data_IF_913394425092
#
_entry.id   IF_913394425092
#
_cell.length_a   1.000
_cell.length_b   1.000
_cell.length_c   1.000
_cell.angle_alpha   90.00
_cell.angle_beta   90.00
_cell.angle_gamma   90.00
#
_symmetry.space_group_name_H-M   'P 1'
#
loop_
_entity.id
_entity.type
_entity.pdbx_description
1 polymer ?
#
# COMPACT_ATOMS: atom_id res chain seq x y z
N UNK A 1 -4.29 -12.04 -35.19
CA UNK A 1 -3.82 -11.54 -34.28
C UNK A 1 -4.40 -10.86 -33.45
N UNK A 2 -3.98 -11.40 -32.07
CA UNK A 2 -4.38 -11.06 -30.93
C UNK A 2 -3.86 -9.89 -30.48
N UNK A 3 -3.87 -8.60 -30.75
CA UNK A 3 -3.52 -7.10 -30.07
C UNK A 3 -3.48 -7.70 -28.09
N UNK A 4 -2.09 -7.18 -27.95
CA UNK A 4 -1.84 -7.23 -26.38
C UNK A 4 -3.04 -5.92 -25.67
N UNK A 5 -3.93 -6.93 -24.98
CA UNK A 5 -4.85 -5.92 -24.38
C UNK A 5 -4.53 -5.19 -22.67
N UNK A 6 -4.04 -4.25 -23.11
CA UNK A 6 -3.74 -3.24 -22.31
C UNK A 6 -4.26 -2.92 -20.72
N UNK A 7 -4.97 -3.42 -20.33
CA UNK A 7 -5.92 -3.64 -19.31
C UNK A 7 -5.76 -1.87 -18.31
N UNK A 8 -4.72 -1.67 -18.15
CA UNK A 8 -4.68 -0.55 -16.77
C UNK A 8 -3.25 0.28 -17.34
N UNK A 9 -3.40 1.37 -17.34
CA UNK A 9 -2.29 2.33 -18.03
C UNK A 9 -2.08 3.34 -17.20
N UNK A 10 -1.07 3.34 -16.38
CA UNK A 10 -1.14 4.71 -15.13
C UNK A 10 0.20 5.33 -15.73
N UNK A 11 0.06 6.73 -15.34
CA UNK A 11 1.68 7.79 -15.50
C UNK A 11 1.20 8.58 -14.18
N UNK A 12 2.61 8.93 -13.17
CA UNK A 12 2.95 9.03 -12.14
C UNK A 12 4.03 9.83 -12.67
N UNK A 13 3.97 11.07 -11.77
CA UNK A 13 4.82 12.53 -11.72
C UNK A 13 5.18 12.97 -10.62
N UNK A 14 6.40 13.24 -10.11
CA UNK A 14 6.39 13.74 -8.95
C UNK A 14 6.24 13.45 -7.24
N UNK A 15 5.16 14.00 -6.62
CA UNK A 15 5.08 13.07 -5.19
C UNK A 15 3.91 12.10 -5.29
N UNK A 16 3.00 11.98 -6.90
CA UNK A 16 2.22 10.77 -7.05
C UNK A 16 3.02 9.70 -6.83
N UNK A 17 4.43 9.75 -7.84
CA UNK A 17 5.52 8.43 -7.56
C UNK A 17 5.59 8.32 -6.02
N UNK A 18 6.05 9.35 -5.26
CA UNK A 18 7.06 8.82 -4.18
C UNK A 18 5.83 8.30 -3.14
N UNK A 19 4.09 9.28 -3.15
CA UNK A 19 3.23 8.66 -2.25
C UNK A 19 3.31 7.01 -2.38
N UNK A 20 3.17 6.01 -3.79
CA UNK A 20 2.67 5.56 -4.20
C UNK A 20 3.79 4.31 -3.71
N UNK A 21 5.38 4.70 -4.07
CA UNK A 21 6.41 4.10 -2.87
C UNK A 21 6.45 3.78 -1.63
N UNK A 22 5.56 4.84 -1.04
CA UNK A 22 5.82 4.86 0.24
C UNK A 22 4.34 3.93 1.14
N UNK A 23 3.65 4.25 -0.21
CA UNK A 23 2.41 3.38 0.34
C UNK A 23 2.70 1.93 -0.06
N UNK A 24 3.78 1.16 -1.20
CA UNK A 24 4.01 0.03 -1.37
C UNK A 24 4.71 -0.68 -0.49
N UNK A 25 5.95 0.81 0.70
CA UNK A 25 6.54 0.60 1.71
C UNK A 25 5.97 0.46 2.75
N UNK A 26 4.80 0.56 3.46
CA UNK A 26 3.63 0.25 4.42
C UNK A 26 3.51 -1.22 4.26
N UNK A 27 2.82 -1.03 2.93
CA UNK A 27 2.48 -2.71 2.67
C UNK A 27 3.09 -3.56 2.78
N UNK A 28 4.33 -3.64 2.71
CA UNK A 28 5.52 -5.00 2.78
C UNK A 28 5.72 -4.64 4.25
N UNK A 29 5.02 -4.42 4.97
CA UNK A 29 5.37 -4.45 6.60
C UNK A 29 4.30 -5.08 6.88
N UNK A 30 3.09 -5.50 5.87
CA UNK A 30 1.71 -6.13 6.42
C UNK A 30 1.94 -7.55 5.76
N UNK A 31 2.44 -7.97 4.51
CA UNK A 31 2.62 -9.13 4.03
C UNK A 31 3.13 -9.21 2.91
N UNK A 32 3.25 -10.54 2.00
CA UNK A 32 4.67 -10.75 1.49
C UNK A 32 3.62 -10.47 -0.48
N UNK A 33 2.47 -10.37 -0.32
CA UNK A 33 1.60 -10.24 -1.62
C UNK A 33 0.81 -8.67 -1.88
N UNK A 34 1.07 -8.40 -2.77
CA UNK A 34 0.60 -7.42 -3.56
C UNK A 34 -0.64 -7.10 -4.51
N UNK A 35 -1.72 -6.81 -3.70
CA UNK A 35 -2.80 -7.10 -4.96
C UNK A 35 -2.99 -5.17 -5.81
N UNK A 36 -2.81 -5.35 -6.73
CA UNK A 36 -3.10 -4.20 -7.81
C UNK A 36 -4.49 -4.03 -8.59
N UNK A 37 -5.76 -3.51 -7.94
CA UNK A 37 -6.50 -3.41 -7.88
C UNK A 37 -7.04 -2.38 -8.41
N UNK A 38 -7.65 -1.60 -9.93
CA UNK A 38 -7.77 -0.86 -10.72
C UNK A 38 -9.47 -0.67 -10.54
N UNK A 39 -9.83 0.00 -9.95
CA UNK A 39 -11.41 0.40 -10.18
C UNK A 39 -11.82 1.63 -10.45
N UNK A 40 -13.06 1.80 -10.90
CA UNK A 40 -13.52 3.08 -11.82
C UNK A 40 -13.04 4.68 -10.49
N UNK A 41 -13.01 4.13 -9.37
CA UNK A 41 -12.78 5.13 -8.11
C UNK A 41 -11.59 5.46 -7.68
N UNK A 42 -10.26 4.87 -8.85
CA UNK A 42 -9.04 4.66 -8.76
C UNK A 42 -8.43 3.22 -8.73
N UNK A 43 -7.24 3.86 -7.85
CA UNK A 43 -6.33 2.45 -8.05
C UNK A 43 -6.04 1.74 -6.72
N UNK A 44 -6.60 0.34 -6.51
CA UNK A 44 -6.43 0.04 -5.21
C UNK A 44 -5.06 -1.06 -5.03
N UNK A 45 -4.41 0.06 -4.29
CA UNK A 45 -3.31 -0.86 -3.37
C UNK A 45 -3.47 -1.86 -2.33
N UNK A 46 -3.44 -3.30 -2.03
CA UNK A 46 -4.21 -3.98 -1.12
C UNK A 46 -2.92 -5.35 -0.51
N UNK A 47 -3.04 -5.43 0.34
CA UNK A 47 -2.13 -6.38 1.67
C UNK A 47 -2.61 -7.01 2.27
N UNK A 48 -2.53 -8.35 2.94
CA UNK A 48 -2.63 -9.37 3.95
C UNK A 48 -1.61 -10.11 4.22
N UNK A 49 -1.46 -9.93 5.85
CA UNK A 49 -0.52 -11.25 6.11
C UNK A 49 -0.64 -12.51 6.38
N UNK A 50 0.07 -13.25 6.46
CA UNK A 50 -0.24 -14.79 5.79
C UNK A 50 -1.50 -15.68 7.08
N UNK A 51 -1.59 -15.13 8.11
CA UNK A 51 -2.68 -15.69 8.78
C UNK A 51 -3.87 -14.95 8.47
N UNK A 52 -3.73 -13.81 7.78
CA UNK A 52 -5.53 -13.24 7.23
C UNK A 52 -5.91 -12.45 8.28
N UNK A 53 -5.37 -12.21 9.40
CA UNK A 53 -5.93 -11.19 10.50
C UNK A 53 -5.30 -9.35 10.33
N UNK A 54 -4.52 -9.19 9.46
CA UNK A 54 -3.81 -8.31 9.35
C UNK A 54 -4.30 -7.78 8.24
N UNK A 55 -4.71 -6.48 7.41
CA UNK A 55 -5.28 -6.18 6.09
C UNK A 55 -4.71 -4.70 5.87
N UNK A 56 -3.85 -4.66 4.91
CA UNK A 56 -3.57 -3.09 4.62
C UNK A 56 -4.15 -2.97 3.34
N UNK A 57 -4.84 -1.55 2.89
CA UNK A 57 -5.11 -0.81 1.40
C UNK A 57 -5.26 0.99 1.62
N UNK A 58 -4.47 1.29 0.40
CA UNK A 58 -4.13 2.42 0.07
C UNK A 58 -5.36 2.79 -1.37
N UNK A 59 -6.09 3.35 -1.75
CA UNK A 59 -7.01 3.85 -2.89
C UNK A 59 -6.20 5.49 -3.12
N UNK A 60 -5.92 5.13 -4.46
CA UNK A 60 -5.45 6.26 -4.69
C UNK A 60 -6.58 6.72 -6.10
N UNK A 61 -7.23 7.96 -5.98
CA UNK A 61 -7.76 8.52 -6.29
C UNK A 61 -7.36 8.36 -8.80
N UNK A 62 -7.85 8.33 -9.54
CA UNK A 62 -7.87 8.48 -10.74
C UNK A 62 -6.98 10.01 -10.97
N UNK A 63 -7.57 11.16 -10.17
CA UNK A 63 -6.67 12.27 -10.37
C UNK A 63 -5.41 12.67 -9.49
N UNK A 64 -4.83 11.81 -8.70
CA UNK A 64 -4.09 11.76 -8.28
C UNK A 64 -3.00 11.31 -9.14
N UNK A 65 -2.96 10.82 -10.07
CA UNK A 65 -2.62 10.22 -11.72
C UNK A 65 -2.18 11.63 -12.46
N UNK A 66 -1.11 11.53 -13.32
CA UNK A 66 -1.15 12.49 -14.78
C UNK A 66 -2.31 11.63 -15.69
N UNK A 67 -2.17 10.26 -15.83
CA UNK A 67 -3.43 9.73 -16.72
C UNK A 67 -3.29 8.23 -16.03
N UNK A 68 -5.01 8.13 -15.87
CA UNK A 68 -5.35 6.57 -15.14
C UNK A 68 -6.53 6.05 -16.54
N UNK A 69 -6.40 5.37 -17.27
CA UNK A 69 -6.78 4.69 -18.05
C UNK A 69 -6.99 3.23 -17.95
N UNK A 70 -8.32 3.08 -17.56
CA UNK A 70 -8.73 1.57 -17.43
C UNK A 70 -9.50 0.90 -18.59
N UNK A 71 -8.95 0.01 -19.35
CA UNK A 71 -10.09 -0.17 -20.56
C UNK A 71 -10.62 -1.28 -19.97
N UNK A 72 -12.12 -1.24 -20.35
CA UNK A 72 -12.86 -2.23 -19.46
C UNK A 72 -12.72 -3.90 -20.33
N UNK A 73 -12.21 -4.60 -20.47
CA UNK A 73 -12.77 -5.96 -21.01
C UNK A 73 -14.10 -5.81 -20.99
N UNK A 74 -14.37 -6.54 -22.38
CA UNK A 74 -15.73 -6.23 -22.88
C UNK A 74 -16.66 -6.59 -22.04
N UNK A 75 -18.00 -6.30 -22.52
CA UNK A 75 -19.41 -6.47 -21.84
C UNK A 75 -19.81 -7.29 -20.97
N UNK A 76 -19.38 -8.39 -20.74
CA UNK A 76 -19.65 -9.90 -20.60
C UNK A 76 -18.84 -10.57 -19.40
N UNK A 77 -18.07 -9.70 -18.65
CA UNK A 77 -17.73 -10.31 -17.51
C UNK A 77 -16.88 -8.83 -16.51
N UNK A 78 -17.76 -8.77 -15.37
CA UNK A 78 -16.91 -8.13 -14.50
C UNK A 78 -15.90 -8.51 -13.91
N UNK A 79 -15.15 -8.78 -15.12
CA UNK A 79 -13.65 -8.93 -14.28
C UNK A 79 -12.49 -7.69 -14.27
N UNK A 80 -13.02 -7.27 -13.52
CA UNK A 80 -11.67 -6.66 -12.78
C UNK A 80 -10.32 -6.73 -12.63
N UNK A 81 -9.37 -6.47 -13.08
CA UNK A 81 -8.37 -6.76 -13.01
C UNK A 81 -7.79 -7.26 -11.47
N UNK A 82 -7.51 -8.98 -11.69
CA UNK A 82 -7.27 -9.50 -10.26
C UNK A 82 -5.67 -9.75 -10.17
N UNK A 83 -5.00 -8.60 -10.46
CA UNK A 83 -3.48 -8.84 -10.48
C UNK A 83 -2.64 -8.93 -9.01
N UNK A 84 -1.90 -10.13 -8.66
CA UNK A 84 -1.62 -9.89 -7.29
C UNK A 84 0.03 -10.50 -7.60
N UNK A 85 0.83 -9.38 -7.51
CA UNK A 85 2.49 -9.45 -7.32
C UNK A 85 2.97 -10.15 -6.13
N UNK A 86 3.99 -10.46 -6.07
CA UNK A 86 5.05 -11.18 -4.93
C UNK A 86 5.99 -9.38 -4.93
N UNK A 87 5.36 -9.28 -3.12
CA UNK A 87 5.92 -8.03 -2.88
C UNK A 87 7.68 -7.53 -3.03
N UNK A 88 8.09 -8.91 -3.05
CA UNK A 88 9.72 -9.08 -3.20
C UNK A 88 10.23 -8.70 -4.12
N UNK A 89 9.52 -8.39 -5.87
CA UNK A 89 9.88 -8.58 -6.38
C UNK A 89 9.12 -6.96 -6.88
N UNK A 90 8.17 -6.29 -6.20
CA UNK A 90 8.14 -5.21 -6.30
C UNK A 90 8.90 -4.05 -5.15
N UNK A 91 8.49 -4.20 -4.55
CA UNK A 91 9.34 -3.23 -3.60
C UNK A 91 11.09 -2.66 -3.15
N UNK A 92 11.84 -3.76 -4.07
CA UNK A 92 13.05 -2.77 -4.41
C UNK A 92 13.58 -1.79 -5.50
N UNK A 93 12.42 -2.33 -6.54
CA UNK A 93 12.12 -0.66 -7.40
C UNK A 93 11.91 0.64 -6.83
N UNK A 94 11.49 0.24 -5.67
CA UNK A 94 11.28 2.15 -4.52
C UNK A 94 11.57 1.94 -3.68
N UNK A 95 12.54 1.07 -3.34
CA UNK A 95 13.66 0.97 -2.14
C UNK A 95 14.40 2.70 -1.86
N UNK A 96 14.71 3.53 -2.96
CA UNK A 96 15.90 4.37 -2.22
C UNK A 96 14.96 5.95 -2.72
N UNK A 97 13.72 6.05 -2.41
CA UNK A 97 12.66 7.21 -3.00
C UNK A 97 13.50 8.41 -3.16
N UNK A 98 14.26 8.46 -2.22
CA UNK A 98 14.88 10.17 -2.74
C UNK A 98 15.76 9.92 -3.28
N UNK A 99 16.75 9.03 -4.13
CA UNK A 99 17.34 8.79 -5.59
C UNK A 99 16.24 8.72 -6.68
N UNK A 100 15.19 8.06 -6.29
CA UNK A 100 14.57 7.85 -7.23
C UNK A 100 13.94 9.41 -8.04
N UNK A 101 12.69 10.15 -6.93
CA UNK A 101 13.13 11.17 -6.73
C UNK A 101 13.45 12.24 -7.89
N UNK A 102 14.98 12.01 -7.31
CA UNK A 102 16.09 13.21 -7.88
C UNK A 102 15.83 12.65 -9.55
N UNK A 103 16.19 11.61 -9.83
CA UNK A 103 16.43 10.77 -11.10
C UNK A 103 15.21 10.16 -11.97
N UNK A 104 14.21 10.05 -11.54
CA UNK A 104 12.96 9.67 -12.13
C UNK A 104 12.13 11.08 -12.53
N UNK A 105 11.86 11.43 -13.89
CA UNK A 105 11.28 12.51 -14.33
C UNK A 105 9.35 11.96 -14.59
N UNK A 106 9.21 10.60 -14.61
CA UNK A 106 7.77 10.00 -14.88
C UNK A 106 8.07 8.51 -14.52
N UNK A 107 7.64 7.80 -14.10
CA UNK A 107 6.86 6.59 -13.84
C UNK A 107 5.59 6.49 -14.70
N UNK A 108 5.75 5.40 -15.71
CA UNK A 108 4.52 4.40 -16.32
C UNK A 108 4.70 3.30 -15.78
N UNK A 109 2.76 2.81 -15.48
CA UNK A 109 3.05 1.39 -14.52
C UNK A 109 2.05 1.03 -16.01
N UNK A 110 1.81 -0.51 -16.65
CA UNK A 110 0.79 -1.50 -17.22
C UNK A 110 0.51 -2.58 -16.81
N UNK A 111 -0.38 -2.87 -17.00
CA UNK A 111 -0.85 -4.18 -16.42
C UNK A 111 -1.22 -5.01 -18.19
N UNK A 112 -0.84 -6.25 -18.68
CA UNK A 112 -0.84 -6.80 -20.28
C UNK A 112 -1.21 -8.01 -19.78
N UNK A 113 -2.63 -9.11 -19.91
CA UNK A 113 -3.31 -9.74 -19.19
C UNK A 113 -2.43 -11.15 -20.87
N UNK A 114 -1.72 -10.81 -22.10
CA UNK A 114 -1.31 -10.80 -23.02
C UNK A 114 -0.21 -11.86 -22.28
N UNK A 115 0.70 -10.99 -21.14
CA UNK A 115 2.44 -11.52 -20.66
C UNK A 115 1.94 -11.70 -19.07
N UNK A 116 0.69 -11.63 -18.85
CA UNK A 116 0.95 -11.88 -17.25
C UNK A 116 1.89 -10.94 -16.46
N UNK A 117 2.31 -9.64 -17.28
CA UNK A 117 3.00 -8.92 -16.50
C UNK A 117 2.24 -7.53 -16.21
N UNK A 118 3.09 -7.24 -15.44
CA UNK A 118 2.90 -5.50 -14.97
C UNK A 118 4.08 -5.06 -15.47
N UNK A 119 4.15 -3.86 -16.20
CA UNK A 119 5.40 -3.29 -16.82
C UNK A 119 5.83 -1.79 -15.75
N UNK A 120 6.60 -1.77 -15.09
CA UNK A 120 7.17 -0.86 -14.52
C UNK A 120 8.03 -0.01 -15.13
N UNK A 121 7.83 1.59 -15.72
CA UNK A 121 8.75 2.00 -16.69
C UNK A 121 9.03 3.49 -15.97
N UNK A 122 10.31 3.51 -15.89
CA UNK A 122 11.37 4.65 -14.65
C UNK A 122 11.57 5.50 -15.91
N UNK A 123 11.48 6.76 -16.38
CA UNK A 123 11.52 7.85 -17.24
C UNK A 123 12.52 8.52 -16.63
N UNK A 124 13.93 8.48 -16.66
CA UNK A 124 15.15 9.04 -16.15
C UNK A 124 15.63 9.90 -16.65
N UNK A 125 16.14 11.18 -15.89
CA UNK A 125 17.10 12.45 -16.69
C UNK A 125 17.86 11.59 -17.72
N UNK A 126 18.10 12.61 -18.84
CA UNK A 126 18.97 12.16 -20.26
C UNK A 126 18.63 10.84 -20.98
N UNK A 127 17.28 11.01 -20.59
CA UNK A 127 16.97 9.69 -21.73
C UNK A 127 16.96 7.85 -21.15
N UNK A 128 17.29 8.28 -20.18
CA UNK A 128 17.19 6.84 -19.95
C UNK A 128 16.05 5.81 -18.89
N UNK A 129 15.70 4.91 -20.25
CA UNK A 129 14.53 4.22 -19.37
C UNK A 129 14.86 3.21 -19.03
N UNK A 130 14.12 2.96 -17.54
CA UNK A 130 14.65 1.82 -16.86
C UNK A 130 13.15 1.33 -16.75
N UNK A 131 13.41 -0.09 -17.47
CA UNK A 131 11.96 -1.15 -17.84
C UNK A 131 12.10 -2.24 -16.59
N UNK A 132 11.06 -2.89 -15.66
CA UNK A 132 10.94 -3.74 -15.10
C UNK A 132 9.73 -4.41 -15.20
N UNK A 133 10.04 -5.61 -15.57
CA UNK A 133 8.34 -6.48 -15.73
C UNK A 133 8.40 -7.86 -15.11
N UNK A 134 7.03 -7.66 -14.32
CA UNK A 134 6.92 -8.23 -13.04
C UNK A 134 5.83 -9.04 -13.03
N UNK A 135 6.37 -11.02 -13.19
CA UNK A 135 5.18 -11.47 -13.36
C UNK A 135 4.04 -11.51 -12.21
N UNK A 136 2.73 -11.30 -12.96
CA UNK A 136 1.72 -11.37 -11.72
C UNK A 136 0.86 -13.00 -11.53
N UNK A 137 0.02 -13.04 -10.74
CA UNK A 137 -0.62 -14.10 -10.55
C UNK A 137 -2.38 -13.49 -10.46
N UNK A 138 -3.16 -14.47 -11.28
CA UNK A 138 -4.07 -13.93 -11.61
C UNK A 138 -5.19 -14.78 -10.06
N UNK A 139 -5.74 -13.35 -9.51
CA UNK A 139 -6.03 -13.77 -8.07
C UNK A 139 -7.07 -12.80 -7.13
N UNK A 140 -8.48 -13.30 -6.92
CA UNK A 140 -9.55 -13.12 -6.63
C UNK A 140 -8.97 -11.39 -5.83
N UNK A 141 -10.10 -10.18 -5.93
CA UNK A 141 -9.98 -9.13 -5.08
C UNK A 141 -10.11 -9.52 -3.60
N UNK A 142 -8.60 -9.16 -3.06
CA UNK A 142 -8.77 -9.22 -1.86
C UNK A 142 -9.59 -7.92 -1.01
N UNK A 143 -10.87 -8.11 -0.29
CA UNK A 143 -11.46 -6.85 0.01
C UNK A 143 -11.53 -7.43 1.74
N UNK A 144 -11.32 -6.85 2.33
CA UNK A 144 -11.89 -6.66 4.03
C UNK A 144 -13.22 -5.89 3.98
N UNK A 145 -14.15 -6.54 4.95
CA UNK A 145 -15.83 -6.21 5.18
C UNK A 145 -15.32 -5.33 6.49
N UNK A 146 -14.94 -4.51 6.59
CA UNK A 146 -15.13 -3.22 8.18
C UNK A 146 -15.53 -1.96 7.88
N UNK A 147 -16.43 -2.06 9.00
CA UNK A 147 -17.45 -1.12 9.10
C UNK A 147 -16.89 -0.09 9.95
N UNK A 148 -16.15 0.59 9.41
CA UNK A 148 -15.54 1.62 10.86
C UNK A 148 -16.12 2.57 10.91
N UNK A 149 -17.57 3.02 10.40
CA UNK A 149 -18.69 4.54 10.71
C UNK A 149 -19.44 2.89 11.85
N UNK A 150 -19.06 2.44 12.18
CA UNK A 150 -19.93 1.29 13.40
C UNK A 150 -19.00 1.02 14.70
N UNK A 151 -17.96 1.46 14.27
CA UNK A 151 -17.33 1.28 15.74
C UNK A 151 -17.54 2.31 17.06
N UNK A 152 -17.54 1.97 17.80
CA UNK A 152 -18.07 2.73 19.32
C UNK A 152 -17.11 3.58 19.68
N UNK A 153 -15.54 2.92 19.50
CA UNK A 153 -14.95 3.86 19.79
C UNK A 153 -14.10 4.82 18.70
N UNK A 154 -13.21 5.88 18.88
CA UNK A 154 -13.07 6.35 17.73
C UNK A 154 -11.64 7.37 18.43
N UNK A 155 -10.54 7.34 17.93
CA UNK A 155 -9.53 8.01 18.42
C UNK A 155 -8.92 8.66 17.31
N UNK A 156 -8.75 10.45 17.24
CA UNK A 156 -7.98 10.87 16.24
C UNK A 156 -6.73 11.56 16.59
N UNK A 157 -5.71 11.34 15.93
CA UNK A 157 -4.71 12.57 16.78
C UNK A 157 -3.55 12.40 15.30
N UNK A 158 -2.64 13.27 15.36
CA UNK A 158 -1.12 13.58 14.22
C UNK A 158 -0.61 12.64 14.48
N UNK A 159 -0.56 11.94 13.11
CA UNK A 159 0.23 10.72 12.99
C UNK A 159 2.19 10.73 13.68
N UNK A 160 2.29 11.90 13.64
CA UNK A 160 3.46 12.22 14.27
C UNK A 160 3.17 12.05 15.44
N UNK A 161 2.26 12.67 16.42
CA UNK A 161 2.45 11.94 17.94
C UNK A 161 2.29 11.05 17.94
N UNK A 162 0.98 9.48 17.19
CA UNK A 162 1.28 8.48 17.69
C UNK A 162 2.57 8.04 17.44
N UNK A 163 3.22 8.58 16.47
CA UNK A 163 5.14 7.84 15.84
C UNK A 163 6.02 8.17 17.49
N UNK A 164 5.67 9.56 17.49
CA UNK A 164 6.41 10.02 19.03
C UNK A 164 6.04 9.20 20.62
N UNK A 165 4.52 8.83 20.20
CA UNK A 165 4.62 7.68 21.81
C UNK A 165 5.00 6.43 21.04
N UNK A 166 5.04 5.89 19.74
CA UNK A 166 5.43 3.90 20.11
C UNK A 166 7.11 4.31 20.09
N UNK A 167 7.64 5.18 19.37
CA UNK A 167 9.50 5.02 19.09
C UNK A 167 9.67 4.38 20.55
N UNK A 168 9.48 5.07 21.76
CA UNK A 168 9.88 4.71 23.34
C UNK A 168 9.63 3.01 23.58
N UNK A 169 9.04 2.34 22.40
CA UNK A 169 8.73 0.61 22.66
C UNK A 169 10.16 0.02 22.03
N UNK A 170 10.63 -0.97 22.33
CA UNK A 170 11.85 -1.62 22.00
C UNK A 170 11.54 -2.20 20.53
N UNK A 171 12.76 -2.23 19.69
CA UNK A 171 12.24 -3.07 18.33
C UNK A 171 11.71 -4.22 18.59
N UNK A 172 11.96 -4.99 19.10
CA UNK A 172 11.66 -6.41 18.74
C UNK A 172 9.77 -6.28 19.58
N UNK A 173 8.82 -5.14 20.10
CA UNK A 173 7.98 -5.30 20.28
C UNK A 173 7.19 -5.90 19.72
N UNK A 174 6.29 -7.12 20.27
CA UNK A 174 5.31 -7.57 19.40
C UNK A 174 4.33 -7.18 19.37
N UNK A 175 3.95 -6.58 20.49
CA UNK A 175 2.39 -6.75 20.76
C UNK A 175 2.15 -5.32 21.73
N UNK A 176 1.25 -4.10 21.46
CA UNK A 176 1.29 -3.10 22.00
C UNK A 176 -0.11 -3.40 22.65
N UNK A 177 -0.58 -2.61 24.13
CA UNK A 177 -1.82 -2.53 24.23
C UNK A 177 -2.44 -1.39 24.18
N UNK A 178 -3.57 -0.47 23.43
CA UNK A 178 -4.09 0.79 23.54
C UNK A 178 -5.09 0.34 24.44
N UNK A 179 -5.20 1.68 25.59
CA UNK A 179 -6.83 2.07 26.46
C UNK A 179 -7.01 3.23 26.41
N UNK A 180 -8.12 3.80 26.48
CA UNK A 180 -8.53 5.22 26.37
C UNK A 180 -9.74 5.13 27.73
N UNK A 181 -9.11 6.04 28.53
CA UNK A 181 -10.42 6.61 29.32
C UNK A 181 -10.44 8.42 28.58
N UNK A 182 -11.90 8.79 29.60
CA UNK A 182 -12.38 10.02 29.46
C UNK A 182 -11.06 11.09 29.55
N UNK A 183 -10.02 10.88 30.39
CA UNK A 183 -8.87 11.81 30.78
C UNK A 183 -7.79 11.67 30.06
N UNK A 184 -7.22 9.96 29.16
CA UNK A 184 -6.01 9.88 29.16
C UNK A 184 -6.22 8.28 28.39
N UNK A 185 -5.06 9.00 27.20
CA UNK A 185 -4.79 7.56 26.37
C UNK A 185 -3.49 6.93 26.71
N UNK A 186 -3.66 5.56 27.10
CA UNK A 186 -2.55 4.59 27.86
C UNK A 186 -2.13 3.69 26.61
N UNK A 187 -0.43 3.86 26.49
CA UNK A 187 -0.31 2.60 25.44
C UNK A 187 0.94 1.68 26.35
N UNK A 188 0.87 0.25 26.17
CA UNK A 188 1.18 -0.06 27.07
C UNK A 188 2.24 -1.78 26.48
N UNK A 189 2.99 -2.28 26.36
CA UNK A 189 3.41 -3.37 26.05
C UNK A 189 2.69 -4.89 26.38
N UNK A 190 2.80 -5.66 25.86
CA UNK A 190 2.52 -6.80 26.66
C UNK A 190 3.75 -7.92 26.84
N UNK A 191 3.96 -8.47 27.68
CA UNK A 191 4.68 -9.53 28.11
C UNK A 191 3.82 -10.78 28.40
N UNK A 192 4.22 -11.88 27.77
CA UNK A 192 4.32 -13.40 28.78
C UNK A 192 4.67 -13.28 30.17
N UNK A 193 3.93 -13.22 31.20
CA UNK A 193 4.66 -13.40 32.21
C UNK A 193 4.89 -12.24 33.54
N UNK A 194 4.27 -10.84 33.08
CA UNK A 194 4.41 -10.01 33.01
C UNK A 194 5.30 -8.74 34.11
N UNK A 195 6.55 -9.28 33.48
CA UNK A 195 7.65 -8.69 34.55
C UNK A 195 8.37 -7.60 33.30
N UNK A 196 8.84 -6.64 33.14
CA UNK A 196 8.89 -5.56 32.33
C UNK A 196 8.06 -4.78 31.56
N UNK A 197 7.08 -4.07 32.33
CA UNK A 197 6.09 -3.24 31.52
C UNK A 197 6.40 -2.23 31.70
N UNK A 198 6.41 -1.26 30.43
CA UNK A 198 6.28 -0.06 29.80
C UNK A 198 5.48 0.39 29.68
N UNK A 199 4.52 1.33 30.02
CA UNK A 199 3.36 2.50 30.13
C UNK A 199 3.74 3.44 29.87
N UNK A 200 2.88 4.29 28.81
CA UNK A 200 3.25 5.58 27.88
C UNK A 200 1.49 6.41 28.53
N UNK A 201 1.55 7.25 29.17
CA UNK A 201 0.45 7.84 28.69
C UNK A 201 0.19 9.21 28.70
N UNK A 202 -0.86 9.77 28.08
CA UNK A 202 -1.14 10.96 27.53
C UNK A 202 -2.24 11.51 27.74
N UNK A 203 -2.39 12.80 28.83
CA UNK A 203 -3.68 13.00 28.85
C UNK A 203 -4.49 13.74 27.87
N UNK A 204 -5.62 13.49 28.05
CA UNK A 204 -6.62 13.99 27.06
C UNK A 204 -7.21 15.13 27.52
N UNK A 205 -6.84 16.60 27.09
CA UNK A 205 -7.09 18.15 27.50
C UNK A 205 -8.85 18.34 27.35
#
# INVERSE_FOLDING_TARGET
MYGSVVLLTINCVGVCFTALGKAIHALSRIGNELWLDPMVKGLALRSVNSSHSAYGCFLFSPMFFQQYSLESASKQSSDTIKCKLVMKSVLPLFRCLTSIERSVERCHISVSTATDRVIIQFFCRHGIIKTHNIHFQESEALQAVFDSHLCPNVLKAPARLLTDMVVHFPLFQEEITLSITPMKVTLRNYQQGGKGVLTLSCRLL
#
